data_IF_280053605331
#
_entry.id   IF_280053605331
#
_cell.length_a   1.000
_cell.length_b   1.000
_cell.length_c   1.000
_cell.angle_alpha   90.00
_cell.angle_beta   90.00
_cell.angle_gamma   90.00
#
_symmetry.space_group_name_H-M   'P 1'
#
loop_
_entity.id
_entity.type
_entity.pdbx_description
1 polymer ?
#
# COMPACT_ATOMS: atom_id res chain seq x y z
N UNK A 1 6.20 -4.18 -1.48
CA UNK A 1 5.07 -5.13 -2.06
C UNK A 1 4.75 -3.55 -2.97
N UNK A 2 3.96 -4.08 -3.71
CA UNK A 2 3.27 -2.69 -4.66
C UNK A 2 1.55 -2.52 -4.70
N UNK A 3 1.27 -3.29 -5.84
CA UNK A 3 -0.01 -3.36 -5.83
C UNK A 3 -0.73 -4.77 -4.88
N UNK A 4 0.09 -5.48 -4.51
CA UNK A 4 -0.65 -6.25 -3.22
C UNK A 4 -1.75 -5.37 -2.20
N UNK A 5 -0.90 -4.05 -1.36
CA UNK A 5 -1.25 -3.45 -0.54
C UNK A 5 -3.10 -2.87 -0.96
N UNK A 6 -3.15 -2.36 -2.11
CA UNK A 6 -4.23 -2.30 -2.61
C UNK A 6 -5.12 -3.08 -2.29
N UNK A 7 -5.06 -4.05 -2.04
CA UNK A 7 -5.96 -5.44 -1.90
C UNK A 7 -6.22 -5.15 -0.12
N UNK A 8 -5.46 -4.81 0.68
CA UNK A 8 -6.45 -4.40 1.95
C UNK A 8 -7.09 -3.29 1.99
N UNK A 9 -6.82 -2.59 1.04
CA UNK A 9 -7.72 -0.89 1.05
C UNK A 9 -8.98 -1.11 0.57
N UNK A 10 -9.21 -1.87 -0.51
CA UNK A 10 -10.39 -2.71 -0.49
C UNK A 10 -11.16 -3.89 0.54
N UNK A 11 -10.65 -4.53 1.09
CA UNK A 11 -11.29 -5.32 2.00
C UNK A 11 -11.18 -4.47 3.02
N UNK A 12 -10.39 -3.44 3.39
CA UNK A 12 -10.73 -2.70 4.42
C UNK A 12 -12.31 -1.91 4.16
N UNK A 13 -12.21 -1.31 3.07
CA UNK A 13 -13.47 -0.76 2.75
C UNK A 13 -14.88 -1.47 2.63
N UNK A 14 -15.07 -2.23 2.83
CA UNK A 14 -16.04 -3.63 3.02
C UNK A 14 -16.29 -3.79 4.04
N UNK A 15 -15.50 -3.50 5.10
CA UNK A 15 -15.43 -3.93 6.69
C UNK A 15 -15.94 -2.38 7.59
N UNK A 16 -15.81 -1.54 6.76
CA UNK A 16 -15.73 -0.16 7.32
C UNK A 16 -16.05 1.54 6.07
N UNK A 17 -17.40 1.54 5.94
CA UNK A 17 -17.64 2.58 4.93
C UNK A 17 -18.04 3.99 4.97
N UNK A 18 -17.02 4.09 6.05
CA UNK A 18 -16.68 5.62 6.95
C UNK A 18 -15.64 6.07 6.04
N UNK A 19 -14.40 5.55 6.03
CA UNK A 19 -13.29 6.22 5.24
C UNK A 19 -13.27 5.99 3.45
N UNK A 20 -13.82 6.96 3.08
CA UNK A 20 -13.23 6.61 1.55
C UNK A 20 -12.20 6.01 1.07
N UNK A 21 -12.35 5.04 -0.14
CA UNK A 21 -11.56 4.22 -0.83
C UNK A 21 -10.32 5.01 -1.22
N UNK A 22 -10.01 6.17 -1.56
CA UNK A 22 -8.90 6.95 -2.12
C UNK A 22 -8.16 6.76 -0.95
N UNK A 23 -8.94 7.63 0.69
CA UNK A 23 -8.16 7.56 1.51
C UNK A 23 -7.41 6.39 2.21
N UNK A 24 -7.88 5.23 2.11
CA UNK A 24 -7.53 3.52 2.47
C UNK A 24 -6.40 3.59 1.15
N UNK A 25 -6.43 4.06 -0.07
CA UNK A 25 -5.28 3.82 -0.89
C UNK A 25 -4.01 4.38 -0.45
N UNK A 26 -4.49 5.84 -0.10
CA UNK A 26 -3.30 6.58 0.96
C UNK A 26 -2.79 5.87 1.75
N UNK A 27 -3.33 6.09 2.95
CA UNK A 27 -2.83 4.62 4.30
C UNK A 27 -2.52 3.61 3.97
N UNK A 28 -2.50 2.69 3.32
CA UNK A 28 -1.93 1.33 2.81
C UNK A 28 -0.89 1.52 2.52
N UNK A 29 -0.10 3.03 1.70
CA UNK A 29 1.01 2.96 1.18
C UNK A 29 1.60 4.45 1.89
N UNK A 30 1.09 4.69 3.00
CA UNK A 30 1.70 6.02 3.51
C UNK A 30 3.31 5.93 3.81
N UNK A 31 3.33 4.71 4.32
CA UNK A 31 5.13 4.76 4.45
C UNK A 31 5.96 4.74 3.52
N UNK A 32 5.41 4.03 1.92
CA UNK A 32 6.27 4.62 0.64
C UNK A 32 5.77 6.27 0.33
N UNK A 33 4.77 6.49 1.05
CA UNK A 33 4.26 8.64 0.34
C UNK A 33 5.32 9.01 1.00
N UNK A 34 5.59 9.05 2.76
CA UNK A 34 6.38 9.54 2.76
C UNK A 34 8.09 9.01 2.47
N UNK A 35 8.18 7.66 2.41
CA UNK A 35 9.67 7.62 1.67
C UNK A 35 9.93 7.76 0.43
N UNK A 36 9.29 7.83 -0.26
CA UNK A 36 9.60 8.88 -1.29
C UNK A 36 10.63 10.13 -1.26
N UNK A 37 9.81 11.23 -0.44
CA UNK A 37 10.15 12.49 -0.16
C UNK A 37 11.61 12.62 0.87
N UNK A 38 11.54 11.43 1.59
CA UNK A 38 12.81 10.97 2.42
C UNK A 38 14.02 11.19 0.86
N UNK A 39 13.68 9.95 0.73
CA UNK A 39 14.93 9.69 -0.66
C UNK A 39 15.14 10.63 -1.40
N UNK A 40 14.21 11.45 -1.56
CA UNK A 40 14.43 12.66 -2.48
C UNK A 40 15.12 13.73 -2.05
N UNK A 41 14.97 13.90 -0.87
CA UNK A 41 16.58 15.07 0.54
C UNK A 41 16.80 14.74 0.93
N UNK A 42 17.32 12.93 0.39
CA UNK A 42 18.24 12.37 0.87
C UNK A 42 18.33 11.54 2.35
N UNK A 43 17.51 11.64 3.62
CA UNK A 43 16.94 11.54 4.34
C UNK A 43 17.10 10.39 4.30
N UNK A 44 16.25 9.61 3.46
CA UNK A 44 16.28 7.81 3.22
C UNK A 44 16.86 7.45 2.71
N UNK A 45 17.50 6.25 1.84
CA UNK A 45 18.58 6.06 1.38
C UNK A 45 18.50 4.52 0.59
N UNK A 46 18.31 4.43 -0.80
CA UNK A 46 17.99 3.32 -1.64
C UNK A 46 18.89 3.70 -3.14
N UNK A 47 19.83 2.85 -3.63
CA UNK A 47 20.40 2.04 -4.25
C UNK A 47 19.77 1.11 -6.10
N UNK A 48 19.91 1.75 -7.27
CA UNK A 48 19.30 0.30 -8.00
C UNK A 48 20.88 -0.40 -8.01
N UNK A 49 20.12 -1.49 -7.74
CA UNK A 49 21.35 -2.68 -7.80
C UNK A 49 20.56 -3.82 -8.21
N UNK A 50 20.20 -4.24 -10.04
CA UNK A 50 20.05 -4.77 -10.51
C UNK A 50 20.36 -6.44 -10.10
N UNK A 51 19.72 -7.65 -9.83
CA UNK A 51 19.97 -8.91 -9.37
C UNK A 51 20.12 -9.11 -8.16
N UNK A 52 20.10 -7.81 -7.21
CA UNK A 52 20.00 -7.78 -5.45
C UNK A 52 18.44 -8.59 -4.93
N UNK A 53 18.17 -8.94 -5.86
CA UNK A 53 16.65 -9.97 -6.02
C UNK A 53 16.08 -10.11 -7.34
N UNK A 54 15.57 -11.76 -7.43
CA UNK A 54 15.14 -11.82 -8.91
C UNK A 54 14.14 -10.90 -9.50
N UNK A 55 13.29 -10.00 -8.48
CA UNK A 55 12.16 -9.61 -9.03
C UNK A 55 11.76 -7.73 -8.99
N UNK A 56 13.40 -7.10 -7.94
CA UNK A 56 13.40 -5.83 -7.47
C UNK A 56 14.79 -5.12 -7.29
N UNK A 57 15.09 -4.13 -8.16
CA UNK A 57 16.81 -4.04 -7.96
C UNK A 57 16.69 -3.02 -6.75
N UNK A 58 16.09 -2.61 -6.07
CA UNK A 58 15.97 -1.70 -4.89
C UNK A 58 16.91 -2.33 -3.51
N UNK A 59 18.17 -1.43 -3.81
CA UNK A 59 18.52 -1.81 -1.93
C UNK A 59 18.25 -0.74 -1.20
N UNK A 60 17.30 -0.97 -0.79
CA UNK A 60 16.95 -0.14 0.55
C UNK A 60 17.62 -0.19 1.59
N UNK A 61 18.80 0.32 1.54
CA UNK A 61 19.91 0.11 2.75
C UNK A 61 19.48 0.93 3.92
N UNK A 62 18.78 2.05 3.79
CA UNK A 62 18.73 3.13 5.47
C UNK A 62 17.08 3.58 4.94
N UNK A 63 16.20 3.25 5.67
CA UNK A 63 15.08 3.27 6.11
C UNK A 63 13.89 3.56 7.38
N UNK A 64 14.98 4.27 8.41
CA UNK A 64 14.90 4.13 9.56
C UNK A 64 13.39 5.15 9.51
N UNK A 65 13.12 6.01 9.49
CA UNK A 65 12.05 6.73 9.47
C UNK A 65 10.55 6.81 8.82
N UNK A 66 10.44 5.55 7.98
CA UNK A 66 9.23 5.02 7.17
C UNK A 66 9.08 4.06 7.20
N UNK A 67 10.31 2.88 7.00
CA UNK A 67 10.14 1.12 7.30
C UNK A 67 10.33 0.64 8.76
N UNK A 68 11.08 1.06 9.47
CA UNK A 68 11.14 0.32 10.51
C UNK A 68 9.95 0.04 11.07
N UNK A 69 9.50 -0.92 12.09
CA UNK A 69 8.43 -1.49 12.65
C UNK A 69 8.09 -0.17 13.37
N UNK A 70 9.08 0.30 14.38
CA UNK A 70 8.69 1.34 15.31
C UNK A 70 8.25 2.48 14.44
N UNK A 71 8.55 2.43 13.51
CA UNK A 71 8.07 3.74 12.58
C UNK A 71 6.79 3.61 12.30
N UNK A 72 6.43 2.33 11.75
CA UNK A 72 5.15 2.07 10.85
C UNK A 72 3.96 1.72 11.99
N UNK A 73 4.02 1.39 13.45
CA UNK A 73 3.86 1.72 14.47
C UNK A 73 2.73 3.29 15.27
N UNK A 74 3.91 3.77 14.92
CA UNK A 74 4.51 5.40 15.33
C UNK A 74 3.09 6.25 14.17
N UNK A 75 3.51 6.04 12.67
CA UNK A 75 2.67 6.23 11.40
C UNK A 75 1.56 5.89 11.53
N UNK A 76 1.01 5.02 11.75
CA UNK A 76 -0.33 4.03 12.14
C UNK A 76 -0.80 4.42 13.26
N UNK A 77 -0.44 5.17 14.27
CA UNK A 77 -1.14 5.79 15.36
C UNK A 77 -0.99 7.01 15.25
N UNK A 78 -0.70 7.74 14.45
CA UNK A 78 -0.61 8.81 13.91
C UNK A 78 -1.76 9.05 13.31
N UNK A 79 -1.32 8.47 12.24
CA UNK A 79 -3.01 8.17 10.77
C UNK A 79 -4.29 7.64 11.63
N UNK A 80 -4.51 6.59 12.57
CA UNK A 80 -5.53 6.69 13.69
C UNK A 80 -6.06 7.95 14.14
N UNK A 81 -4.83 8.96 15.21
CA UNK A 81 -5.43 10.32 15.97
C UNK A 81 -5.66 11.27 14.89
N UNK A 82 -4.92 11.59 13.65
CA UNK A 82 -5.36 12.23 12.68
C UNK A 82 -7.41 12.01 12.08
N UNK A 83 -7.29 11.03 11.84
CA UNK A 83 -8.62 10.32 11.28
C UNK A 83 -9.60 10.70 12.30
N UNK A 84 -9.51 10.42 13.88
CA UNK A 84 -10.32 10.53 14.93
C UNK A 84 -10.52 11.50 14.97
N UNK A 85 -9.60 12.54 15.08
CA UNK A 85 -9.70 14.11 15.31
C UNK A 85 -10.66 14.63 14.58
N UNK A 86 -11.12 14.03 13.17
CA UNK A 86 -11.46 14.78 12.17
C UNK A 86 -13.28 14.38 12.28
N UNK A 87 -13.80 13.57 13.47
CA UNK A 87 -15.01 13.07 13.79
C UNK A 87 -15.25 12.63 14.71
N UNK A 88 -16.63 12.63 15.21
CA UNK A 88 -17.14 11.91 16.26
C UNK A 88 -18.03 11.06 16.93
N UNK A 89 -18.85 10.99 15.46
CA UNK A 89 -20.12 9.99 15.07
C UNK A 89 -20.21 8.66 16.06
N UNK A 90 -21.39 7.62 15.67
CA UNK A 90 -21.08 6.29 15.70
C UNK A 90 -20.16 5.72 15.06
N UNK A 91 -19.76 4.95 15.69
CA UNK A 91 -18.33 4.24 14.24
C UNK A 91 -16.94 4.71 13.77
N UNK A 92 -16.95 6.13 14.64
CA UNK A 92 -15.78 6.76 14.22
C UNK A 92 -14.47 6.11 15.27
N UNK A 93 -14.49 5.57 15.84
CA UNK A 93 -13.41 4.51 16.52
C UNK A 93 -13.18 3.58 15.91
N UNK A 94 -13.92 2.52 15.05
CA UNK A 94 -13.77 1.90 14.10
C UNK A 94 -12.82 2.07 12.65
N UNK A 95 -13.51 3.07 12.17
CA UNK A 95 -13.03 3.55 11.56
C UNK A 95 -11.40 4.27 11.65
N UNK A 96 -10.98 5.01 12.51
CA UNK A 96 -10.06 5.58 12.89
C UNK A 96 -8.87 4.23 13.20
N UNK A 97 -9.64 3.20 13.74
CA UNK A 97 -8.46 1.92 13.81
C UNK A 97 -8.25 1.31 13.13
N UNK A 98 -9.37 1.41 12.01
CA UNK A 98 -9.10 0.63 10.34
C UNK A 98 -7.99 1.32 9.53
N UNK A 99 -8.19 2.52 9.89
CA UNK A 99 -7.03 4.13 8.70
C UNK A 99 -5.62 3.29 9.25
N UNK A 100 -5.57 2.82 11.44
CA UNK A 100 -4.24 3.07 11.43
C UNK A 100 -3.47 1.42 10.90
N UNK A 101 -4.73 0.38 11.10
CA UNK A 101 -4.08 -0.60 10.68
C UNK A 101 -4.08 -1.16 9.30
N UNK A 102 -4.54 -0.16 8.53
CA UNK A 102 -4.09 -0.04 6.77
C UNK A 102 -3.10 0.48 6.33
N UNK A 103 -2.47 1.45 7.21
CA UNK A 103 -0.90 2.09 7.55
C UNK A 103 -0.06 0.85 7.85
N UNK A 104 -0.47 0.04 9.47
CA UNK A 104 0.26 -0.91 9.78
C UNK A 104 0.38 -2.05 8.71
N UNK A 105 -0.68 -2.64 7.69
CA UNK A 105 -0.44 -3.17 7.21
C UNK A 105 0.52 -3.39 6.07
N UNK A 106 0.90 -2.07 5.55
CA UNK A 106 2.12 -1.97 4.49
C UNK A 106 3.25 -2.67 5.10
N UNK A 107 3.82 -2.17 6.45
CA UNK A 107 4.82 -3.62 7.24
C UNK A 107 4.81 -4.50 6.95
N UNK A 108 4.03 -5.18 7.40
CA UNK A 108 3.24 -6.51 7.47
C UNK A 108 3.46 -6.96 5.90
N UNK A 109 3.26 -6.97 5.46
CA UNK A 109 2.97 -7.62 3.66
C UNK A 109 4.21 -7.15 3.00
N UNK A 110 5.21 -6.13 3.54
CA UNK A 110 6.49 -5.65 3.39
C UNK A 110 7.29 -6.78 3.80
N UNK A 111 7.19 -7.30 5.03
CA UNK A 111 7.82 -8.09 5.31
C UNK A 111 7.81 -9.52 4.96
N UNK A 112 6.83 -10.04 4.20
CA UNK A 112 6.65 -11.25 3.41
C UNK A 112 7.45 -11.38 2.43
N UNK A 113 7.76 -9.49 1.16
CA UNK A 113 8.58 -10.17 0.19
C UNK A 113 10.02 -9.02 0.33
N UNK A 114 10.05 -8.28 1.34
CA UNK A 114 11.70 -7.95 1.45
C UNK A 114 12.58 -8.79 1.76
N UNK A 115 13.49 -9.03 0.92
CA UNK A 115 14.78 -9.73 1.62
C UNK A 115 15.49 -8.89 3.08
N UNK A 116 16.08 -9.74 4.38
CA UNK A 116 16.39 -9.19 5.05
C UNK A 116 16.83 -7.81 5.62
N UNK A 117 15.92 -6.64 5.33
CA UNK A 117 16.28 -5.35 5.07
C UNK A 117 15.48 -4.59 5.80
N UNK A 118 14.10 -4.99 5.84
CA UNK A 118 13.56 -4.21 6.68
C UNK A 118 14.05 -3.81 8.25
N UNK A 119 13.98 -2.90 8.85
CA UNK A 119 14.49 -2.73 10.22
C UNK A 119 13.46 -3.37 11.24
N UNK A 120 13.94 -3.18 12.41
CA UNK A 120 12.87 -3.45 13.65
C UNK A 120 12.81 -2.47 14.36
N UNK A 121 13.96 -1.81 14.61
CA UNK A 121 14.02 -0.45 15.18
C UNK A 121 15.17 0.62 14.64
N UNK A 122 14.47 1.93 14.48
CA UNK A 122 16.07 2.74 13.86
C UNK A 122 16.63 1.86 12.49
N UNK A 123 17.81 1.91 12.03
CA UNK A 123 18.15 0.86 11.18
C UNK A 123 19.14 -0.53 11.09
N UNK A 124 18.38 -1.01 12.34
CA UNK A 124 18.79 -2.08 12.96
C UNK A 124 17.97 -2.98 12.69
N UNK A 125 18.45 -4.31 13.19
CA UNK A 125 17.91 -5.83 13.52
C UNK A 125 16.84 -6.03 11.91
N UNK A 126 17.32 -5.59 11.11
CA UNK A 126 16.73 -6.34 9.94
C UNK A 126 16.00 -7.91 9.18
N UNK A 127 14.65 -7.77 9.00
CA UNK A 127 14.10 -8.98 8.70
C UNK A 127 13.62 -8.96 7.43
N UNK A 128 12.82 -9.97 7.10
CA UNK A 128 12.39 -10.08 5.92
C UNK A 128 12.20 -11.53 5.06
N UNK A 129 10.94 -12.03 4.56
CA UNK A 129 11.06 -13.16 4.15
C UNK A 129 11.70 -13.73 2.95
N UNK A 130 12.12 -12.74 1.52
CA UNK A 130 12.60 -12.54 0.65
C UNK A 130 11.90 -13.16 -0.33
N UNK A 131 10.66 -13.09 -0.21
CA UNK A 131 9.85 -13.34 -1.39
C UNK A 131 10.24 -13.35 -3.17
N UNK A 132 10.35 -11.61 -2.97
CA UNK A 132 11.05 -11.34 -3.89
C UNK A 132 12.13 -11.77 -4.56
N UNK A 133 12.76 -12.60 -4.32
CA UNK A 133 13.99 -14.37 -4.76
C UNK A 133 12.85 -14.78 -5.46
N UNK A 134 11.61 -15.11 -5.63
CA UNK A 134 10.52 -15.71 -6.21
C UNK A 134 9.68 -15.10 -7.22
N UNK A 135 9.89 -14.61 -8.20
CA UNK A 135 9.26 -13.49 -9.10
C UNK A 135 7.74 -14.33 -9.30
N UNK A 136 8.15 -15.13 -9.27
CA UNK A 136 6.35 -15.75 -9.95
C UNK A 136 5.44 -15.99 -8.09
N UNK A 137 5.86 -16.09 -7.44
CA UNK A 137 5.10 -16.26 -6.32
C UNK A 137 5.05 -14.76 -5.67
N UNK A 138 6.27 -14.14 -5.51
CA UNK A 138 5.88 -12.55 -5.28
C UNK A 138 4.54 -12.10 -6.47
N UNK A 139 4.85 -12.16 -7.46
CA UNK A 139 3.59 -11.80 -8.73
C UNK A 139 1.99 -12.29 -8.19
N UNK A 140 2.29 -13.35 -7.75
CA UNK A 140 0.66 -14.09 -7.52
C UNK A 140 0.38 -13.81 -6.65
N UNK A 141 1.04 -13.31 -5.28
CA UNK A 141 0.71 -13.49 -4.35
C UNK A 141 0.30 -11.26 -4.09
N UNK A 142 0.66 -10.57 -5.13
CA UNK A 142 0.51 -9.53 -5.26
C UNK A 142 -0.65 -9.41 -6.05
N UNK A 143 -1.00 -10.14 -7.11
CA UNK A 143 -2.19 -10.59 -7.76
C UNK A 143 -3.63 -11.16 -6.55
N UNK A 144 -2.96 -12.24 -5.76
CA UNK A 144 -4.05 -12.98 -5.29
C UNK A 144 -4.71 -12.17 -4.14
N UNK A 145 -3.77 -10.53 -3.39
CA UNK A 145 -4.31 -9.84 -2.54
C UNK A 145 -4.83 -9.29 -2.91
N UNK A 146 -4.72 -8.55 -4.29
CA UNK A 146 -5.55 -7.14 -4.91
C UNK A 146 -6.74 -7.83 -5.31
N UNK A 147 -7.00 -8.82 -5.75
CA UNK A 147 -8.03 -9.38 -6.32
C UNK A 147 -8.72 -9.82 -5.39
N UNK A 148 -8.42 -10.45 -4.14
CA UNK A 148 -9.00 -11.09 -3.35
C UNK A 148 -9.48 -9.82 -2.32
N UNK A 149 -9.09 -9.08 -2.25
CA UNK A 149 -9.51 -7.78 -1.75
C UNK A 149 -10.67 -7.19 -2.88
N UNK A 150 -10.18 -6.55 -3.46
CA UNK A 150 -11.31 -6.24 -4.30
C UNK A 150 -12.53 -6.93 -4.88
N UNK A 151 -12.74 -8.25 -4.78
CA UNK A 151 -13.49 -9.84 -4.84
C UNK A 151 -14.89 -9.39 -3.23
N UNK A 152 -13.98 -8.66 -2.55
CA UNK A 152 -14.65 -8.92 -1.26
C UNK A 152 -15.46 -7.40 -0.88
N UNK A 153 -14.88 -6.34 -1.68
CA UNK A 153 -15.56 -5.30 -2.08
C UNK A 153 -16.42 -5.15 -3.01
N UNK A 154 -16.26 -5.66 -4.06
CA UNK A 154 -17.16 -5.72 -4.49
C UNK A 154 -18.35 -6.66 -4.66
N UNK A 155 -18.33 -7.62 -4.11
CA UNK A 155 -19.43 -8.15 -3.29
C UNK A 155 -20.28 -7.45 -2.17
N UNK A 156 -19.89 -6.46 -1.66
CA UNK A 156 -20.76 -5.53 -0.61
C UNK A 156 -21.22 -4.20 -1.57
N UNK A 157 -21.01 -3.82 -2.91
CA UNK A 157 -21.39 -2.70 -3.49
C UNK A 157 -22.13 -3.30 -4.84
N UNK A 158 -23.19 -1.76 -5.12
CA UNK A 158 -24.37 -1.83 -6.34
C UNK A 158 -23.33 -1.08 -6.74
N UNK A 159 -23.36 -1.49 -8.31
CA UNK A 159 -22.46 -0.56 -9.31
C UNK A 159 -22.23 -1.43 -10.41
N UNK A 160 -21.49 -0.67 -11.22
CA UNK A 160 -20.72 -1.24 -12.36
C UNK A 160 -19.50 -2.22 -12.07
N UNK A 161 -19.31 -3.01 -12.24
CA UNK A 161 -17.93 -3.81 -11.42
C UNK A 161 -16.75 -4.06 -12.33
N UNK A 162 -17.41 -3.81 -14.08
CA UNK A 162 -16.23 -3.85 -14.67
C UNK A 162 -15.07 -2.56 -14.87
N UNK A 163 -15.27 -1.27 -14.91
CA UNK A 163 -14.08 0.01 -14.39
C UNK A 163 -13.41 -0.48 -13.68
N UNK A 164 -14.15 -1.34 -12.25
CA UNK A 164 -12.95 -1.71 -11.41
C UNK A 164 -11.76 -2.81 -11.64
N UNK A 165 -12.71 -3.48 -11.80
CA UNK A 165 -11.45 -4.80 -12.67
C UNK A 165 -10.67 -4.41 -13.33
N UNK A 166 -11.08 -3.48 -14.39
CA UNK A 166 -9.99 -3.06 -15.44
C UNK A 166 -9.18 -2.07 -14.46
N UNK A 167 -9.40 -1.39 -13.95
CA UNK A 167 -8.16 -0.81 -12.85
C UNK A 167 -7.45 -1.35 -12.03
N UNK A 168 -7.78 -2.61 -11.66
CA UNK A 168 -7.29 -3.89 -10.85
C UNK A 168 -6.13 -4.22 -11.84
N UNK A 169 -6.96 -4.56 -13.09
CA UNK A 169 -5.97 -5.63 -14.68
C UNK A 169 -4.63 -4.34 -14.58
N UNK A 170 -4.83 -3.15 -14.45
CA UNK A 170 -3.91 -2.15 -15.41
C UNK A 170 -3.25 -2.01 -13.85
N UNK A 171 -3.66 -2.04 -12.86
CA UNK A 171 -2.42 -2.14 -11.84
C UNK A 171 -1.40 -3.34 -11.73
N UNK A 172 -2.15 -4.33 -12.52
CA UNK A 172 -1.41 -5.52 -12.20
C UNK A 172 -0.03 -5.88 -13.43
N UNK A 173 -0.75 -4.66 -14.33
CA UNK A 173 0.20 -4.73 -15.96
C UNK A 173 1.69 -3.88 -15.28
N UNK A 174 0.86 -2.78 -14.64
CA UNK A 174 2.07 -2.03 -13.78
C UNK A 174 3.11 -2.76 -13.32
N UNK A 175 2.62 -3.51 -12.52
CA UNK A 175 2.89 -4.52 -11.41
C UNK A 175 4.52 -5.54 -12.03
N UNK A 176 3.82 -6.04 -13.27
CA UNK A 176 4.12 -6.81 -14.15
C UNK A 176 4.98 -6.12 -14.77
N UNK A 177 5.67 -4.81 -15.22
CA UNK A 177 6.53 -4.21 -15.39
C UNK A 177 7.49 -3.57 -14.62
N UNK A 178 6.98 -3.02 -13.57
CA UNK A 178 8.17 -3.13 -12.40
C UNK A 178 8.95 -4.65 -12.39
N UNK A 179 8.42 -5.49 -11.81
CA UNK A 179 9.24 -6.77 -12.04
C UNK A 179 9.85 -8.07 -12.75
N UNK A 180 9.10 -7.62 -13.75
CA UNK A 180 9.70 -8.40 -15.34
C UNK A 180 10.88 -6.73 -16.86
N UNK A 181 9.82 -5.45 -16.34
CA UNK A 181 10.93 -4.78 -16.75
C UNK A 181 12.21 -4.25 -16.50
N UNK A 182 12.44 -3.07 -17.37
CA UNK A 182 14.27 -3.09 -17.07
C UNK A 182 13.57 -2.12 -15.77
N UNK A 183 15.13 -2.56 -14.73
CA UNK A 183 15.35 -1.37 -13.80
C UNK A 183 15.02 0.34 -14.19
N UNK A 184 14.55 1.08 -13.31
CA UNK A 184 14.53 2.27 -12.93
C UNK A 184 15.90 2.84 -12.88
N UNK A 185 16.38 3.98 -13.57
CA UNK A 185 17.38 4.49 -13.81
C UNK A 185 17.88 5.03 -12.70
N UNK A 186 17.53 5.60 -11.61
CA UNK A 186 17.82 6.41 -10.97
C UNK A 186 17.10 6.16 -9.86
N UNK A 187 17.57 6.11 -8.41
CA UNK A 187 16.68 6.05 -7.08
C UNK A 187 15.50 7.36 -7.20
N UNK A 188 16.10 8.37 -7.22
CA UNK A 188 15.35 9.62 -7.57
C UNK A 188 13.97 9.29 -8.43
N UNK A 189 14.34 8.55 -9.76
CA UNK A 189 13.22 8.45 -10.69
C UNK A 189 12.30 6.98 -10.11
N UNK A 190 13.28 6.08 -9.17
CA UNK A 190 11.92 5.53 -8.71
C UNK A 190 11.24 6.03 -7.38
N UNK A 191 11.40 7.13 -6.67
CA UNK A 191 10.92 7.29 -5.46
C UNK A 191 9.79 8.81 -6.04
N UNK A 192 10.43 9.09 -7.82
CA UNK A 192 9.32 9.68 -8.35
C UNK A 192 8.18 9.29 -9.07
N UNK A 193 8.39 8.23 -9.43
CA UNK A 193 7.53 7.29 -10.56
C UNK A 193 6.47 6.84 -9.25
N UNK A 194 7.01 6.15 -8.28
CA UNK A 194 6.38 5.46 -7.06
C UNK A 194 5.24 6.41 -6.87
N UNK A 195 5.63 7.69 -5.83
CA UNK A 195 5.03 8.51 -5.60
C UNK A 195 3.81 9.27 -6.58
N UNK A 196 3.90 8.97 -7.59
CA UNK A 196 2.96 9.59 -9.19
C UNK A 196 1.92 8.16 -8.81
N UNK A 197 2.33 7.19 -8.74
CA UNK A 197 1.52 6.05 -9.46
C UNK A 197 0.59 6.13 -7.97
N UNK A 198 1.26 5.87 -6.78
CA UNK A 198 0.18 6.54 -5.65
C UNK A 198 -0.67 7.86 -5.54
N UNK A 199 -0.80 8.42 -6.38
CA UNK A 199 -1.30 10.08 -6.41
C UNK A 199 -2.45 9.37 -7.25
N UNK A 200 -1.93 8.60 -8.45
CA UNK A 200 -3.16 8.61 -9.70
C UNK A 200 -3.84 7.48 -9.21
N UNK A 201 -3.56 6.45 -8.20
CA UNK A 201 -4.16 5.10 -8.03
C UNK A 201 -5.58 5.71 -6.91
N UNK A 202 -4.76 6.50 -6.36
CA UNK A 202 -5.78 7.44 -5.18
C UNK A 202 -7.31 7.78 -5.65
N UNK A 203 -6.60 8.98 -6.70
CA UNK A 203 -7.50 9.56 -7.58
C UNK A 203 -8.54 9.10 -8.31
N UNK A 204 -7.92 7.92 -9.24
CA UNK A 204 -8.73 7.37 -9.70
C UNK A 204 -9.59 6.48 -9.02
N UNK A 205 -9.13 5.76 -7.78
CA UNK A 205 -10.07 4.97 -6.85
C UNK A 205 -11.07 5.85 -6.41
N UNK A 206 -10.65 7.34 -6.36
CA UNK A 206 -12.02 8.39 -6.13
C UNK A 206 -12.85 8.43 -6.93
N UNK A 207 -12.85 8.58 -8.10
CA UNK A 207 -12.87 9.02 -9.16
C UNK A 207 -14.22 7.45 -9.70
N UNK A 208 -14.17 6.45 -9.48
CA UNK A 208 -14.24 4.59 -9.78
C UNK A 208 -15.64 4.49 -8.30
N UNK A 209 -15.12 5.39 -7.60
CA UNK A 209 -16.30 4.91 -6.49
C UNK A 209 -17.31 5.93 -6.44
N UNK A 210 -17.23 6.82 -6.73
CA UNK A 210 -18.36 7.91 -6.76
C UNK A 210 -19.41 6.57 -7.54
N UNK A 211 -19.09 5.69 -8.68
CA UNK A 211 -20.19 5.46 -9.78
C UNK A 211 -20.95 4.42 -8.37
N UNK A 212 -20.04 4.13 -7.09
CA UNK A 212 -20.76 2.82 -6.33
C UNK A 212 -21.88 3.45 -5.32
N UNK A 213 -22.69 2.81 -5.16
CA UNK A 213 -23.41 3.25 -3.78
C UNK A 213 -23.56 2.21 -2.67
N UNK A 214 -22.74 3.42 -1.68
CA UNK A 214 -22.70 2.17 -0.23
C UNK A 214 -24.36 1.94 0.45
N UNK A 215 -24.16 0.55 0.07
CA UNK A 215 -24.87 0.23 1.42
C UNK A 215 -25.53 1.13 2.57
N UNK A 216 -26.48 1.71 3.18
CA UNK A 216 -26.81 2.05 4.02
C UNK A 216 -26.30 1.50 5.21
N UNK A 217 -25.64 1.97 6.42
CA UNK A 217 -25.38 1.46 7.49
C UNK A 217 -26.75 0.21 8.31
N UNK A 218 -26.82 -1.19 8.26
CA UNK A 218 -27.71 -1.73 9.01
C UNK A 218 -28.05 -1.01 10.36
N UNK A 219 -29.26 -0.84 10.60
CA UNK A 219 -30.11 -0.46 11.77
C UNK A 219 -29.38 -1.39 12.57
N UNK A 220 -29.08 -0.98 13.98
CA UNK A 220 -28.47 -2.03 15.06
C UNK A 220 -29.83 -2.20 15.65
#
# INVERSE_FOLDING_TARGET
MFVGHYGVSFAARRLEYSPPLWLLFIAVQLLDVLWAPFVLLGIEKVRIVPGITASNPLDLYYMPYTHSLVAALLWSAVALALYRSQGGGPGARAAALLVGLAVLSHWVLDFVVHRPDLPLYDDTAKVGLGLWNRPALAFALEAAVLFGGMALYLGGQSGPRLPMILFGAVMLLIQAYVFFGPPPVSAQAAAVTALVAYVVFAAVAAWLERGHRIPAPRAA
#
